data_IF_951866365439
#
_entry.id   IF_951866365439
#
_cell.length_a   1.000
_cell.length_b   1.000
_cell.length_c   1.000
_cell.angle_alpha   90.00
_cell.angle_beta   90.00
_cell.angle_gamma   90.00
#
_symmetry.space_group_name_H-M   'P 1'
#
loop_
_entity.id
_entity.type
_entity.pdbx_description
1 polymer ?
#
# COMPACT_ATOMS: atom_id res chain seq x y z
N UNK A 1 0.19 22.01 -10.61
CA UNK A 1 1.24 21.09 -10.40
C UNK A 1 1.12 19.83 -11.45
N UNK A 2 2.34 19.59 -12.02
CA UNK A 2 1.84 18.59 -12.90
C UNK A 2 1.36 17.20 -12.84
N UNK A 3 0.52 16.33 -13.13
CA UNK A 3 -0.20 15.11 -13.04
C UNK A 3 1.21 14.43 -13.37
N UNK A 4 1.16 13.39 -11.97
CA UNK A 4 2.42 12.15 -12.13
C UNK A 4 1.12 10.65 -12.06
N UNK A 5 1.65 10.45 -13.09
CA UNK A 5 0.92 9.20 -13.72
C UNK A 5 0.82 8.03 -12.51
N UNK A 6 -0.32 7.17 -12.62
CA UNK A 6 -0.48 6.24 -11.36
C UNK A 6 -0.21 5.10 -12.26
N UNK A 7 0.66 4.01 -11.47
CA UNK A 7 0.83 2.57 -12.29
C UNK A 7 -0.36 2.08 -12.24
N UNK A 8 -1.41 2.28 -11.07
CA UNK A 8 -2.69 1.94 -10.97
C UNK A 8 -3.85 2.12 -12.45
N UNK A 9 -3.30 3.13 -13.13
CA UNK A 9 -3.89 3.65 -14.23
C UNK A 9 -4.97 2.44 -15.01
N UNK A 10 -3.55 1.65 -15.81
CA UNK A 10 -3.56 0.48 -16.74
C UNK A 10 -4.56 -0.57 -16.04
N UNK A 11 -4.38 -1.03 -14.47
CA UNK A 11 -5.28 -1.76 -13.95
C UNK A 11 -6.75 -1.40 -14.08
N UNK A 12 -6.95 -0.22 -13.72
CA UNK A 12 -8.00 0.82 -13.31
C UNK A 12 -8.91 0.53 -14.88
N UNK A 13 -8.57 0.79 -16.05
CA UNK A 13 -8.65 1.32 -17.38
C UNK A 13 -9.35 -0.54 -18.09
N UNK A 14 -8.09 -1.56 -17.46
CA UNK A 14 -8.84 -3.06 -17.82
C UNK A 14 -10.26 -3.41 -16.94
N UNK A 15 -9.93 -3.21 -15.58
CA UNK A 15 -11.67 -3.32 -14.86
C UNK A 15 -12.60 -2.79 -15.13
N UNK A 16 -12.55 -1.01 -15.90
CA UNK A 16 -13.44 -0.27 -16.01
C UNK A 16 -14.01 -0.96 -17.37
N UNK A 17 -13.31 -1.60 -18.33
CA UNK A 17 -13.90 -2.71 -19.14
C UNK A 17 -14.35 -3.86 -19.43
N UNK A 18 -14.00 -4.65 -18.10
CA UNK A 18 -14.82 -5.65 -17.65
C UNK A 18 -16.02 -5.49 -16.46
N UNK A 19 -16.13 -4.48 -15.34
CA UNK A 19 -16.90 -4.63 -15.05
C UNK A 19 -17.94 -3.18 -14.86
N UNK A 20 -19.27 -3.04 -13.87
CA UNK A 20 -20.36 -2.01 -14.35
C UNK A 20 -19.56 -0.97 -13.75
N UNK A 21 -19.10 -1.08 -12.28
CA UNK A 21 -18.75 -0.44 -11.38
C UNK A 21 -17.14 -0.72 -11.03
N UNK A 22 -16.38 0.25 -10.86
CA UNK A 22 -14.90 0.06 -10.27
C UNK A 22 -14.82 1.43 -9.31
N UNK A 23 -14.14 0.74 -7.72
CA UNK A 23 -14.26 1.47 -7.05
C UNK A 23 -12.86 1.90 -6.38
N UNK A 24 -12.25 2.93 -6.73
CA UNK A 24 -10.83 3.29 -5.71
C UNK A 24 -10.88 3.53 -4.68
N UNK A 25 -10.11 3.01 -3.28
CA UNK A 25 -9.88 2.78 -1.97
C UNK A 25 -9.14 2.95 -1.85
N UNK A 26 -8.52 3.40 -0.74
CA UNK A 26 -6.96 3.67 -0.39
C UNK A 26 -7.08 5.17 1.26
N UNK A 27 -6.04 5.09 1.47
CA UNK A 27 -5.81 6.40 2.30
C UNK A 27 -6.11 7.53 2.03
N UNK A 28 -6.55 8.84 3.15
CA UNK A 28 -6.69 9.51 2.66
C UNK A 28 -5.36 10.68 1.97
N UNK A 29 -5.79 11.52 1.00
CA UNK A 29 -4.47 12.23 0.19
C UNK A 29 -3.77 11.76 -0.89
N UNK A 30 -3.95 10.38 -0.80
CA UNK A 30 -3.32 9.45 -1.83
C UNK A 30 -3.23 9.67 -3.07
N UNK A 31 -4.50 10.52 -3.74
CA UNK A 31 -4.37 10.76 -5.03
C UNK A 31 -5.75 10.67 -6.07
N UNK A 32 -6.43 9.73 -5.04
CA UNK A 32 -7.79 8.78 -5.60
C UNK A 32 -8.53 9.46 -6.67
N UNK A 33 -8.78 11.08 -6.02
CA UNK A 33 -10.07 11.47 -7.06
C UNK A 33 -9.31 12.23 -7.86
N UNK A 34 -8.15 12.76 -7.63
CA UNK A 34 -7.01 13.32 -8.83
C UNK A 34 -6.79 12.60 -10.19
N UNK A 35 -6.73 10.97 -9.45
CA UNK A 35 -5.83 10.00 -10.87
C UNK A 35 -7.49 9.84 -11.30
N UNK A 36 -8.59 9.75 -10.76
CA UNK A 36 -9.71 9.44 -11.30
C UNK A 36 -10.46 10.42 -12.26
N UNK A 37 -10.13 11.89 -11.96
CA UNK A 37 -10.59 12.82 -12.66
C UNK A 37 -9.76 13.32 -13.76
N UNK A 38 -8.28 12.74 -13.85
CA UNK A 38 -7.11 12.71 -14.62
C UNK A 38 -7.73 12.52 -16.17
N UNK A 39 -8.35 10.56 -15.79
CA UNK A 39 -8.68 9.53 -16.50
C UNK A 39 -10.40 10.17 -16.99
N UNK A 40 -10.62 10.94 -16.79
CA UNK A 40 -12.31 11.18 -17.01
C UNK A 40 -11.93 12.36 -18.13
N UNK A 41 -10.93 12.80 -17.86
CA UNK A 41 -10.50 14.66 -18.88
C UNK A 41 -11.65 14.52 -20.03
N UNK A 42 -10.62 13.22 -20.97
CA UNK A 42 -11.06 13.11 -22.38
C UNK A 42 -12.51 11.95 -22.30
N UNK A 43 -13.16 11.71 -21.53
CA UNK A 43 -14.52 11.10 -21.52
C UNK A 43 -15.53 11.85 -21.24
N UNK A 44 -16.90 11.60 -21.48
CA UNK A 44 -18.16 12.24 -21.48
C UNK A 44 -18.46 11.79 -20.53
N UNK A 45 -18.13 11.78 -19.33
CA UNK A 45 -18.63 11.31 -17.85
C UNK A 45 -18.82 12.47 -16.72
N UNK A 46 -20.24 12.53 -16.05
CA UNK A 46 -20.35 13.11 -15.32
C UNK A 46 -19.63 13.01 -14.21
N UNK A 47 -19.13 14.17 -13.36
CA UNK A 47 -18.03 14.25 -12.01
C UNK A 47 -19.32 14.70 -10.91
N UNK A 48 -19.44 13.83 -9.90
CA UNK A 48 -19.80 14.89 -8.71
C UNK A 48 -19.07 13.97 -7.52
N UNK A 49 -19.23 15.32 -6.18
CA UNK A 49 -18.66 15.09 -4.92
C UNK A 49 -19.55 15.41 -4.14
N UNK A 50 -19.49 13.84 -3.31
CA UNK A 50 -20.10 14.06 -1.64
C UNK A 50 -20.03 15.08 -0.69
N UNK A 51 -18.80 15.57 -1.11
CA UNK A 51 -18.25 16.85 -0.06
C UNK A 51 -19.09 18.00 -0.17
N UNK A 52 -20.05 18.11 -1.75
CA UNK A 52 -21.09 18.83 -1.87
C UNK A 52 -22.08 19.24 -1.00
N UNK A 53 -22.65 19.46 -0.14
CA UNK A 53 -23.60 19.34 1.02
C UNK A 53 -24.98 19.20 0.02
N UNK A 54 -25.35 19.84 -1.23
CA UNK A 54 -26.46 19.79 -2.01
C UNK A 54 -26.55 18.70 -2.65
N UNK A 55 -25.48 18.39 -2.95
CA UNK A 55 -25.60 16.91 -4.04
C UNK A 55 -25.47 15.68 -3.19
N UNK A 56 -24.51 15.68 -1.54
CA UNK A 56 -25.33 14.66 -0.83
C UNK A 56 -26.33 14.35 -0.34
N UNK A 57 -27.04 15.94 0.06
CA UNK A 57 -28.46 15.65 0.19
C UNK A 57 -29.52 14.94 -0.44
N UNK A 58 -29.24 15.31 -1.87
CA UNK A 58 -30.06 14.94 -3.05
C UNK A 58 -29.82 13.46 -3.19
N UNK A 59 -28.47 12.86 -2.78
CA UNK A 59 -28.13 11.22 -3.10
C UNK A 59 -28.72 10.56 -1.46
N UNK A 60 -28.65 11.31 -0.40
CA UNK A 60 -29.10 10.56 0.80
C UNK A 60 -30.93 10.42 0.65
N UNK A 61 -31.41 11.42 0.27
CA UNK A 61 -32.88 11.66 0.46
C UNK A 61 -34.02 10.65 -0.84
N UNK A 62 -33.16 11.19 -2.18
CA UNK A 62 -33.57 10.97 -3.81
C UNK A 62 -32.87 9.92 -4.11
N UNK A 63 -31.95 8.96 -4.25
CA UNK A 63 -31.23 8.30 -4.77
C UNK A 63 -31.51 8.20 -6.51
N UNK A 64 -33.02 8.20 -6.78
CA UNK A 64 -33.61 7.86 -7.85
C UNK A 64 -33.43 9.29 -8.85
N UNK A 65 -34.01 10.10 -8.28
CA UNK A 65 -33.81 11.88 -9.11
C UNK A 65 -32.14 12.26 -8.81
N UNK A 66 -31.36 11.75 -7.92
CA UNK A 66 -29.98 11.81 -7.95
C UNK A 66 -29.32 11.45 -9.43
N UNK A 67 -29.43 9.97 -9.70
CA UNK A 67 -29.51 9.26 -11.11
C UNK A 67 -30.04 10.15 -12.57
N UNK A 68 -31.08 10.88 -12.22
CA UNK A 68 -31.79 11.58 -13.47
C UNK A 68 -31.18 12.58 -13.79
N UNK A 69 -30.33 13.57 -12.45
CA UNK A 69 -29.49 14.37 -12.82
C UNK A 69 -28.21 14.21 -13.55
N UNK A 70 -27.39 13.19 -12.51
CA UNK A 70 -26.33 12.21 -12.81
C UNK A 70 -26.31 11.19 -13.23
N UNK A 71 -26.39 11.04 -14.94
CA UNK A 71 -26.14 9.81 -15.55
C UNK A 71 -25.33 9.24 -15.78
N UNK A 72 -24.99 8.30 -15.55
CA UNK A 72 -24.22 6.99 -15.82
C UNK A 72 -24.15 7.72 -17.45
N UNK A 73 -22.28 7.42 -17.45
CA UNK A 73 -21.32 6.96 -17.12
C UNK A 73 -20.90 8.11 -15.78
N UNK A 74 -21.18 8.06 -14.90
CA UNK A 74 -20.58 8.74 -13.47
C UNK A 74 -19.47 8.68 -12.95
N UNK A 75 -19.08 9.51 -12.69
CA UNK A 75 -17.63 9.46 -11.09
C UNK A 75 -18.15 10.20 -9.89
N UNK A 76 -18.27 9.56 -8.63
CA UNK A 76 -18.74 9.80 -8.03
C UNK A 76 -17.76 9.56 -6.53
N UNK A 77 -17.43 11.10 -6.05
CA UNK A 77 -16.25 11.13 -5.09
C UNK A 77 -16.94 10.96 -4.08
N UNK A 78 -16.15 10.13 -2.65
CA UNK A 78 -16.23 10.60 -1.41
C UNK A 78 -17.92 9.65 -0.71
N UNK A 79 -18.33 8.57 -2.27
CA UNK A 79 -19.15 7.96 -2.04
C UNK A 79 -19.61 7.61 -0.49
N UNK A 80 -18.75 7.26 0.34
CA UNK A 80 -18.75 6.42 1.86
C UNK A 80 -19.92 7.81 2.60
N UNK A 81 -20.27 9.11 1.94
CA UNK A 81 -21.05 9.74 2.70
C UNK A 81 -21.98 10.33 1.93
N UNK A 82 -22.81 9.06 1.11
CA UNK A 82 -24.11 8.56 0.84
C UNK A 82 -24.27 7.14 0.50
N UNK A 83 -24.38 6.45 1.53
CA UNK A 83 -24.12 4.49 1.14
C UNK A 83 -25.43 4.68 0.36
N UNK A 84 -26.52 5.47 1.03
CA UNK A 84 -27.85 5.22 -0.28
C UNK A 84 -28.04 4.93 -1.13
N UNK A 85 -26.88 5.42 -2.23
CA UNK A 85 -26.77 5.05 -3.66
C UNK A 85 -26.29 4.13 -3.80
N UNK A 86 -25.49 2.82 -2.90
CA UNK A 86 -25.41 1.61 -3.25
C UNK A 86 -26.11 0.81 -4.35
N UNK A 87 -27.61 0.53 -3.38
CA UNK A 87 -28.86 0.11 -3.99
C UNK A 87 -29.16 0.61 -5.01
N UNK A 88 -29.76 1.90 -5.58
CA UNK A 88 -29.29 2.28 -6.77
C UNK A 88 -28.80 1.95 -7.77
N UNK A 89 -27.50 2.23 -7.41
CA UNK A 89 -26.47 1.86 -8.42
C UNK A 89 -26.25 0.30 -8.51
N UNK A 90 -26.67 -0.37 -7.87
CA UNK A 90 -27.23 -2.28 -7.82
C UNK A 90 -27.88 -2.03 -9.09
N UNK A 91 -29.37 -1.52 -8.76
CA UNK A 91 -30.28 -1.93 -9.79
C UNK A 91 -30.03 -1.14 -11.16
N UNK A 92 -29.32 -0.12 -11.25
CA UNK A 92 -28.55 0.36 -12.82
C UNK A 92 -27.97 -0.98 -13.26
N UNK A 93 -26.68 -1.11 -12.68
CA UNK A 93 -25.80 -2.24 -12.82
C UNK A 93 -26.56 -3.62 -13.64
N UNK A 94 -27.90 -3.45 -12.32
CA UNK A 94 -28.63 -5.25 -13.27
C UNK A 94 -29.68 -4.62 -14.51
N UNK A 95 -30.11 -3.11 -14.52
CA UNK A 95 -30.73 -3.45 -16.00
C UNK A 95 -29.72 -2.59 -17.68
N UNK A 96 -28.09 -2.74 -17.04
CA UNK A 96 -27.55 -1.95 -18.19
C UNK A 96 -26.55 -3.27 -18.53
N UNK A 97 -25.89 -3.56 -19.75
CA UNK A 97 -25.25 -4.72 -20.13
C UNK A 97 -23.91 -3.87 -20.19
N UNK A 98 -24.00 -2.51 -20.35
CA UNK A 98 -22.84 -1.94 -20.40
C UNK A 98 -21.33 -1.58 -19.29
N UNK A 99 -20.25 -1.48 -19.71
CA UNK A 99 -19.46 -1.63 -18.65
C UNK A 99 -18.94 0.16 -18.33
N UNK A 100 -18.37 -0.13 -16.51
CA UNK A 100 -17.56 1.31 -16.59
C UNK A 100 -18.80 2.48 -16.36
N UNK A 101 -20.00 2.08 -15.80
CA UNK A 101 -20.93 3.27 -15.69
C UNK A 101 -20.36 4.17 -14.31
N UNK A 102 -20.00 3.49 -13.25
CA UNK A 102 -19.94 3.68 -12.05
C UNK A 102 -18.29 3.91 -11.79
N UNK A 103 -18.03 5.54 -11.90
CA UNK A 103 -16.29 5.29 -11.29
C UNK A 103 -16.53 5.84 -9.72
N UNK A 104 -16.31 5.38 -8.43
CA UNK A 104 -16.23 5.57 -7.13
C UNK A 104 -14.82 5.74 -6.68
N UNK A 105 -15.55 6.83 -5.51
CA UNK A 105 -14.09 7.05 -4.64
C UNK A 105 -14.29 6.90 -3.33
N UNK A 106 -13.37 6.76 -2.62
CA UNK A 106 -13.91 6.63 -0.86
C UNK A 106 -12.62 6.58 -0.32
N UNK A 107 -12.72 6.86 1.51
CA UNK A 107 -11.59 6.47 2.17
C UNK A 107 -11.63 4.96 2.47
N UNK A 108 -11.29 4.52 2.53
CA UNK A 108 -10.96 2.82 3.03
C UNK A 108 -11.03 2.73 4.31
N UNK A 109 -12.39 2.59 4.97
CA UNK A 109 -13.46 2.03 6.05
C UNK A 109 -13.97 0.68 6.04
N UNK A 110 -13.96 0.28 7.67
CA UNK A 110 -14.66 -0.99 7.61
C UNK A 110 -16.39 -0.67 7.12
N UNK A 111 -16.90 0.34 7.48
CA UNK A 111 -18.46 0.49 7.26
C UNK A 111 -18.58 0.32 5.60
N UNK A 112 -17.80 1.76 4.78
CA UNK A 112 -17.70 1.51 3.46
C UNK A 112 -17.35 0.04 2.53
N UNK A 113 -16.52 -0.47 2.92
CA UNK A 113 -15.94 -2.35 2.34
C UNK A 113 -16.78 -3.49 2.87
N UNK A 114 -17.84 -2.92 4.10
CA UNK A 114 -19.07 -3.87 4.16
C UNK A 114 -20.16 -3.24 3.08
N UNK A 115 -21.08 -2.06 3.26
CA UNK A 115 -21.58 -1.74 2.85
C UNK A 115 -21.06 -1.90 0.62
N UNK A 116 -19.90 -1.66 0.56
CA UNK A 116 -19.93 -2.06 -1.12
C UNK A 116 -20.07 -3.26 -1.25
N UNK A 117 -19.88 -4.44 -0.20
CA UNK A 117 -19.45 -5.59 -0.69
C UNK A 117 -20.64 -6.17 -0.36
N UNK A 118 -21.88 -5.73 0.57
CA UNK A 118 -23.20 -6.36 0.43
C UNK A 118 -23.76 -6.14 -0.43
N UNK A 119 -24.01 -5.10 -1.17
CA UNK A 119 -24.91 -4.14 -2.01
C UNK A 119 -24.39 -4.59 -3.44
N UNK A 120 -23.11 -4.03 -3.98
CA UNK A 120 -22.41 -4.38 -4.79
C UNK A 120 -21.97 -5.73 -5.40
N UNK A 121 -22.03 -6.83 -4.62
CA UNK A 121 -21.08 -8.24 -5.21
C UNK A 121 -21.47 -8.91 -6.31
N UNK A 122 -20.15 -8.65 -7.26
CA UNK A 122 -19.99 -9.33 -8.11
C UNK A 122 -20.64 -7.92 -9.38
N UNK A 123 -20.64 -7.00 -9.35
CA UNK A 123 -20.97 -5.63 -9.67
C UNK A 123 -19.61 -4.84 -10.04
N UNK A 124 -19.35 -4.46 -8.95
CA UNK A 124 -17.81 -3.57 -8.67
C UNK A 124 -16.35 -4.58 -8.58
N UNK A 125 -15.75 -4.08 -8.79
CA UNK A 125 -14.24 -3.83 -9.02
C UNK A 125 -13.79 -3.23 -7.78
N UNK A 126 -13.30 -3.30 -6.84
CA UNK A 126 -12.52 -2.53 -5.45
C UNK A 126 -10.98 -2.94 -5.73
N UNK A 127 -10.45 -1.53 -6.01
CA UNK A 127 -9.32 -1.21 -6.40
C UNK A 127 -8.14 -0.38 -5.19
N UNK A 128 -7.43 -0.75 -4.75
CA UNK A 128 -6.18 -0.04 -3.70
C UNK A 128 -5.54 0.97 -4.28
N UNK A 129 -5.36 2.32 -4.39
CA UNK A 129 -4.66 3.02 -4.11
C UNK A 129 -3.55 3.37 -3.20
N UNK A 130 -2.50 3.55 -3.23
CA UNK A 130 -1.22 3.68 -1.97
C UNK A 130 -0.68 4.84 -2.46
N UNK A 131 0.32 5.62 -1.58
CA UNK A 131 0.99 6.72 -1.67
C UNK A 131 2.07 6.11 -2.77
N UNK A 132 2.05 7.34 -3.33
CA UNK A 132 3.28 7.34 -4.73
C UNK A 132 4.44 6.32 -4.40
N UNK A 133 4.85 5.26 -5.60
CA UNK A 133 5.93 4.81 -5.68
C UNK A 133 7.59 5.62 -6.01
N UNK A 134 8.52 4.82 -6.00
CA UNK A 134 9.96 5.40 -6.50
C UNK A 134 9.14 6.03 -8.40
N UNK A 135 8.92 4.43 -9.04
CA UNK A 135 8.71 4.43 -10.08
C UNK A 135 7.90 5.41 -10.55
N UNK A 136 6.84 5.29 -10.08
CA UNK A 136 5.64 7.22 -10.50
C UNK A 136 6.83 8.12 -10.04
N UNK A 137 7.47 8.47 -9.07
CA UNK A 137 8.09 9.46 -8.78
C UNK A 137 8.93 9.73 -9.73
N UNK A 138 9.94 8.63 -10.54
CA UNK A 138 10.60 9.23 -11.47
C UNK A 138 10.40 9.03 -12.65
N UNK A 139 8.89 9.11 -13.03
CA UNK A 139 8.22 8.77 -14.65
C UNK A 139 8.64 7.39 -15.36
N UNK A 140 9.15 6.52 -14.53
CA UNK A 140 9.07 5.13 -15.48
C UNK A 140 7.74 4.22 -14.85
N UNK A 141 7.51 3.33 -16.36
CA UNK A 141 6.46 2.72 -16.73
C UNK A 141 6.72 1.42 -16.41
N UNK A 142 5.40 0.91 -15.40
CA UNK A 142 6.07 -0.33 -14.70
C UNK A 142 6.13 -1.60 -15.92
N UNK A 143 7.29 -2.27 -15.62
CA UNK A 143 7.42 -3.61 -16.36
C UNK A 143 6.65 -4.36 -15.74
N UNK A 144 5.79 -5.65 -16.20
CA UNK A 144 5.34 -7.23 -15.50
C UNK A 144 5.72 -7.80 -16.70
N UNK A 145 6.25 -8.68 -15.78
CA UNK A 145 6.27 -9.05 -14.36
C UNK A 145 7.52 -8.71 -13.64
N UNK A 146 8.15 -8.57 -12.76
CA UNK A 146 9.57 -8.12 -12.24
C UNK A 146 10.21 -9.66 -12.22
N UNK A 147 11.34 -9.53 -12.77
CA UNK A 147 11.83 -10.68 -13.77
C UNK A 147 13.54 -10.41 -12.52
N UNK A 148 13.92 -11.20 -10.86
CA UNK A 148 14.64 -11.01 -10.47
C UNK A 148 16.44 -11.79 -11.04
N UNK A 149 16.06 -12.44 -12.41
CA UNK A 149 17.46 -12.47 -12.81
C UNK A 149 18.31 -11.84 -13.02
N UNK A 150 19.46 -11.81 -13.36
CA UNK A 150 20.50 -10.60 -13.13
C UNK A 150 20.67 -10.25 -14.71
N UNK A 151 20.67 -10.89 -15.92
CA UNK A 151 20.38 -10.14 -17.11
C UNK A 151 19.38 -9.20 -17.23
N UNK A 152 17.74 -9.60 -16.49
CA UNK A 152 16.91 -8.57 -16.80
C UNK A 152 17.01 -7.40 -15.88
N UNK A 153 17.47 -7.50 -14.77
CA UNK A 153 17.84 -6.25 -13.82
C UNK A 153 18.86 -5.73 -14.64
N UNK A 154 19.68 -5.85 -14.69
CA UNK A 154 20.81 -5.12 -15.76
C UNK A 154 20.35 -4.54 -17.03
N UNK A 155 19.36 -5.36 -17.92
CA UNK A 155 18.61 -4.61 -18.75
C UNK A 155 17.34 -3.11 -18.16
N UNK A 156 17.43 -3.45 -17.28
CA UNK A 156 16.24 -2.64 -16.28
C UNK A 156 17.09 -1.26 -16.13
N UNK A 157 18.18 -1.60 -15.36
CA UNK A 157 18.87 -0.67 -14.69
C UNK A 157 19.25 0.96 -16.05
N UNK A 158 19.26 0.53 -16.54
CA UNK A 158 19.51 1.35 -17.85
C UNK A 158 18.16 2.71 -18.02
N UNK A 159 17.08 2.00 -17.58
CA UNK A 159 15.92 2.71 -17.20
C UNK A 159 15.86 3.66 -16.04
N UNK A 160 17.00 3.47 -14.95
CA UNK A 160 17.01 3.90 -13.46
C UNK A 160 18.17 4.66 -13.55
N UNK A 161 18.31 5.57 -12.69
CA UNK A 161 19.64 6.63 -12.48
C UNK A 161 20.13 5.74 -11.27
N UNK A 162 21.85 6.34 -10.98
CA UNK A 162 22.17 5.62 -10.22
C UNK A 162 21.50 5.10 -8.34
N UNK A 163 22.20 4.28 -7.66
CA UNK A 163 21.41 3.94 -6.56
C UNK A 163 22.42 4.49 -5.87
N UNK A 164 21.54 5.85 -5.08
CA UNK A 164 22.24 6.32 -4.08
C UNK A 164 21.39 6.13 -2.73
N UNK A 165 22.01 6.21 -1.24
CA UNK A 165 21.76 6.00 -0.16
C UNK A 165 20.84 7.47 -0.02
N UNK A 166 21.39 8.47 -0.34
CA UNK A 166 21.40 9.77 -0.06
C UNK A 166 19.56 9.75 -0.19
N UNK A 167 19.47 9.78 -1.61
CA UNK A 167 18.31 9.56 -2.27
C UNK A 167 17.47 8.80 -2.11
N UNK A 168 17.57 7.05 -1.66
CA UNK A 168 16.89 6.28 -1.28
C UNK A 168 16.00 7.17 0.50
N UNK A 169 17.18 7.50 1.13
CA UNK A 169 16.74 7.40 2.34
C UNK A 169 15.99 8.99 2.60
N UNK A 170 16.27 9.93 1.52
CA UNK A 170 15.13 10.91 0.82
C UNK A 170 13.69 10.66 1.03
N UNK A 171 13.21 9.52 0.18
CA UNK A 171 11.92 9.23 -0.39
C UNK A 171 11.82 8.09 1.20
N UNK A 172 12.45 7.51 1.88
CA UNK A 172 12.34 6.98 2.86
C UNK A 172 11.67 8.35 3.99
N UNK A 173 12.49 8.75 4.13
CA UNK A 173 12.08 10.19 4.99
C UNK A 173 11.01 10.62 5.21
N UNK A 174 10.85 11.15 3.92
CA UNK A 174 9.38 12.30 2.78
C UNK A 174 8.34 11.34 3.35
N UNK A 175 8.15 10.39 2.67
CA UNK A 175 7.45 9.04 1.86
C UNK A 175 6.87 9.30 0.71
N UNK A 176 5.50 8.66 0.36
CA UNK A 176 5.25 8.92 -1.14
C UNK A 176 3.63 9.80 -0.90
N UNK A 177 3.12 10.50 -0.03
CA UNK A 177 2.41 11.06 -0.03
C UNK A 177 2.23 12.43 -1.62
N UNK A 178 1.20 12.94 -2.12
CA UNK A 178 1.93 13.31 -3.16
C UNK A 178 2.31 15.38 -2.81
N UNK A 179 1.22 15.31 -1.94
CA UNK A 179 1.33 16.91 -1.16
C UNK A 179 2.91 16.97 -0.68
N UNK A 180 3.93 15.99 0.15
CA UNK A 180 5.28 16.10 0.70
C UNK A 180 6.54 16.40 -0.40
N UNK A 181 5.92 16.35 -1.77
CA UNK A 181 6.92 16.84 -2.85
C UNK A 181 7.38 18.66 -2.58
N UNK A 182 6.26 19.05 -2.48
CA UNK A 182 5.91 20.33 -2.66
C UNK A 182 6.65 21.41 -1.39
N UNK A 183 6.88 20.48 0.12
CA UNK A 183 7.09 20.72 1.09
C UNK A 183 8.48 20.84 1.29
N UNK A 184 9.18 21.74 2.41
CA UNK A 184 10.40 21.50 2.80
C UNK A 184 10.44 20.73 3.93
N UNK A 185 11.28 20.89 4.41
CA UNK A 185 11.76 20.22 6.00
C UNK A 185 10.84 20.49 7.12
N UNK A 186 10.45 21.60 7.42
CA UNK A 186 10.04 22.24 8.42
C UNK A 186 8.46 22.03 8.08
N UNK A 187 7.80 22.48 6.95
CA UNK A 187 6.45 22.21 6.14
C UNK A 187 6.39 20.83 5.99
N UNK A 188 6.98 19.56 6.09
CA UNK A 188 6.90 18.15 6.39
C UNK A 188 6.37 17.91 7.51
N UNK A 189 6.90 18.60 8.61
CA UNK A 189 6.82 17.80 10.12
C UNK A 189 5.31 18.91 10.32
N UNK A 190 4.47 20.17 9.83
CA UNK A 190 3.48 20.36 9.86
C UNK A 190 2.86 19.48 9.04
N UNK A 191 2.95 18.77 7.86
CA UNK A 191 1.54 18.20 7.30
C UNK A 191 1.42 17.29 8.20
N UNK A 192 2.50 16.56 8.65
CA UNK A 192 2.16 15.02 9.69
C UNK A 192 1.43 15.19 10.27
N UNK A 193 1.60 16.16 11.24
CA UNK A 193 1.15 16.55 12.25
C UNK A 193 -0.61 16.83 12.10
N UNK A 194 -0.70 17.61 10.97
CA UNK A 194 -2.38 18.07 10.32
C UNK A 194 -2.76 16.76 10.02
N UNK A 195 -2.04 16.00 9.26
CA UNK A 195 -2.75 14.62 8.91
C UNK A 195 -3.17 13.94 9.76
N UNK A 196 -2.53 13.85 10.80
CA UNK A 196 -3.09 12.82 12.11
C UNK A 196 -4.13 13.55 12.84
N UNK A 197 -4.60 14.51 12.78
CA UNK A 197 -5.07 15.54 13.97
C UNK A 197 -6.17 15.83 12.76
N UNK A 198 -6.32 15.73 11.66
CA UNK A 198 -7.55 16.14 10.95
C UNK A 198 -8.24 15.32 10.59
N UNK A 199 -7.46 14.16 9.93
CA UNK A 199 -7.83 13.38 9.17
C UNK A 199 -7.53 12.14 9.80
N UNK A 200 -6.76 11.00 10.79
CA UNK A 200 -6.64 10.04 10.91
C UNK A 200 -6.91 9.73 12.33
N UNK A 201 -7.28 10.56 12.97
CA UNK A 201 -7.86 10.92 14.29
C UNK A 201 -9.35 10.76 14.50
N UNK A 202 -10.01 11.96 13.01
CA UNK A 202 -11.33 11.95 12.63
C UNK A 202 -11.44 10.22 12.24
N UNK A 203 -11.27 10.37 11.62
CA UNK A 203 -11.53 8.27 10.73
C UNK A 203 -11.57 7.57 11.46
N UNK A 204 -10.17 7.54 12.61
CA UNK A 204 -10.43 6.43 13.88
C UNK A 204 -11.93 6.58 14.53
N UNK A 205 -12.09 8.03 14.97
CA UNK A 205 -13.71 7.76 15.81
C UNK A 205 -14.78 7.47 14.68
N UNK A 206 -14.84 8.09 13.84
CA UNK A 206 -16.02 8.36 13.30
C UNK A 206 -16.55 6.94 12.58
N UNK A 207 -15.31 7.06 11.66
CA UNK A 207 -15.81 5.53 10.83
C UNK A 207 -15.18 4.34 11.47
N UNK A 208 -14.43 4.24 12.39
CA UNK A 208 -14.32 3.11 12.99
C UNK A 208 -14.81 2.92 15.00
N UNK A 209 -15.12 3.60 15.15
CA UNK A 209 -15.80 3.91 16.74
C UNK A 209 -14.46 3.87 17.65
N UNK A 210 -13.61 4.14 17.81
CA UNK A 210 -12.51 4.67 18.65
C UNK A 210 -12.55 5.99 19.45
N UNK A 211 -12.99 5.59 21.08
CA UNK A 211 -13.30 6.22 21.62
C UNK A 211 -12.36 6.99 22.56
N UNK A 212 -11.08 6.18 23.04
CA UNK A 212 -9.72 6.38 23.63
C UNK A 212 -8.83 7.10 22.36
N UNK A 213 -8.78 8.36 21.96
CA UNK A 213 -8.41 8.98 21.13
C UNK A 213 -6.83 9.37 21.74
N UNK A 214 -6.30 8.88 22.85
CA UNK A 214 -5.06 9.27 23.30
C UNK A 214 -4.38 8.28 23.46
N UNK A 215 -5.02 7.13 23.79
CA UNK A 215 -4.90 5.92 24.01
C UNK A 215 -4.15 5.32 22.00
N UNK A 216 -5.14 5.51 21.32
CA UNK A 216 -4.87 5.28 20.32
C UNK A 216 -3.67 5.95 19.26
N UNK A 217 -3.51 7.26 19.72
CA UNK A 217 -2.08 7.94 19.40
C UNK A 217 -1.18 7.48 19.77
N UNK A 218 -0.35 6.80 21.23
CA UNK A 218 0.05 6.34 21.86
C UNK A 218 0.47 4.99 21.25
N UNK A 219 -0.67 4.19 20.84
CA UNK A 219 -0.88 2.91 20.26
C UNK A 219 -0.27 3.50 18.65
N UNK A 220 -0.64 4.55 18.10
CA UNK A 220 0.12 4.43 16.51
C UNK A 220 1.59 4.76 16.86
N UNK A 221 1.79 5.57 17.71
CA UNK A 221 3.45 5.52 17.73
C UNK A 221 4.10 4.35 18.09
N UNK A 222 3.46 3.63 18.80
CA UNK A 222 4.09 2.48 19.15
C UNK A 222 4.41 1.36 17.75
N UNK A 223 3.42 1.33 17.04
CA UNK A 223 3.37 0.56 15.73
C UNK A 223 4.44 1.06 14.74
N UNK A 224 4.87 2.38 14.75
CA UNK A 224 5.94 3.00 14.28
C UNK A 224 7.27 2.46 14.95
N UNK A 225 7.28 2.49 16.16
CA UNK A 225 8.44 2.05 16.34
C UNK A 225 8.63 0.44 16.17
N UNK A 226 7.86 -0.51 16.09
CA UNK A 226 7.44 -1.93 15.57
C UNK A 226 7.81 -1.78 14.38
N UNK A 227 7.77 -0.82 13.38
CA UNK A 227 7.92 -1.30 12.09
C UNK A 227 9.14 -2.28 11.58
N UNK A 228 8.90 -3.12 11.03
CA UNK A 228 9.89 -3.87 10.27
C UNK A 228 9.80 -4.93 11.11
N UNK A 229 9.04 -5.38 12.15
CA UNK A 229 9.33 -6.06 13.48
C UNK A 229 8.11 -7.23 13.52
N UNK A 230 8.30 -8.34 14.01
CA UNK A 230 7.26 -9.17 14.46
C UNK A 230 6.28 -8.77 15.22
N UNK A 231 4.98 -8.71 15.32
CA UNK A 231 3.67 -8.28 15.89
C UNK A 231 3.62 -8.56 17.33
N UNK A 232 4.01 -7.58 18.46
CA UNK A 232 3.99 -8.15 19.68
C UNK A 232 2.37 -7.29 20.54
N UNK A 233 1.39 -8.16 20.49
CA UNK A 233 0.20 -7.54 20.77
C UNK A 233 0.43 -6.96 22.25
N UNK A 234 1.10 -7.37 23.39
CA UNK A 234 1.31 -7.39 24.27
C UNK A 234 2.48 -6.31 24.74
N UNK A 235 2.92 -6.05 23.86
CA UNK A 235 4.16 -5.03 24.29
C UNK A 235 3.51 -3.70 23.21
N UNK A 236 2.72 -3.80 22.36
CA UNK A 236 1.76 -2.33 21.81
C UNK A 236 1.03 -1.92 22.74
N UNK A 237 -0.05 -3.13 23.31
CA UNK A 237 -1.40 -3.08 24.40
C UNK A 237 -0.58 -2.26 26.09
N UNK A 238 0.60 -2.05 25.99
CA UNK A 238 1.37 -2.04 27.31
C UNK A 238 2.08 -0.62 27.07
N UNK A 239 2.32 -0.24 26.03
CA UNK A 239 2.85 0.77 25.35
C UNK A 239 1.88 1.95 24.87
N UNK A 240 0.29 1.03 24.73
CA UNK A 240 -0.96 2.58 24.49
C UNK A 240 -1.05 2.63 25.96
N UNK A 241 -1.46 1.62 27.19
CA UNK A 241 -2.19 1.11 27.95
C UNK A 241 -3.35 0.97 27.66
N UNK A 242 -3.36 -0.05 26.98
CA UNK A 242 -4.72 -0.80 26.67
C UNK A 242 -4.57 -2.45 26.79
N UNK A 243 -5.75 -2.76 27.05
CA UNK A 243 -5.65 -4.25 26.67
C UNK A 243 -5.16 -5.28 25.46
N UNK A 244 -4.37 -5.96 25.26
CA UNK A 244 -4.27 -6.80 24.53
C UNK A 244 -5.18 -7.14 23.19
N UNK A 245 -6.39 -7.20 23.55
CA UNK A 245 -7.69 -7.20 22.33
C UNK A 245 -7.94 -6.63 21.95
N UNK A 246 -7.95 -5.00 22.68
CA UNK A 246 -8.17 -3.40 22.14
C UNK A 246 -6.60 -3.21 20.79
N UNK A 247 -5.64 -3.43 21.60
CA UNK A 247 -4.52 -3.19 20.58
C UNK A 247 -4.29 -4.24 19.18
N UNK A 248 -5.13 -5.38 19.38
CA UNK A 248 -5.24 -6.25 17.94
C UNK A 248 -6.55 -5.79 17.29
N UNK A 249 -8.03 -5.34 18.03
CA UNK A 249 -8.70 -4.36 17.17
C UNK A 249 -8.24 -3.31 16.30
N UNK A 250 -7.51 -2.80 16.88
CA UNK A 250 -7.00 -1.20 16.91
C UNK A 250 -5.56 -1.41 15.95
N UNK A 251 -5.37 -2.67 15.12
CA UNK A 251 -4.19 -2.84 14.67
C UNK A 251 -5.26 -3.28 13.34
N UNK A 252 -6.13 -3.58 13.67
CA UNK A 252 -7.20 -4.33 12.34
C UNK A 252 -7.74 -2.65 11.70
N UNK A 253 -8.25 -1.78 11.92
CA UNK A 253 -8.41 -0.64 12.08
C UNK A 253 -7.42 0.02 11.28
N UNK A 254 -6.18 0.00 11.83
CA UNK A 254 -5.05 1.04 11.24
C UNK A 254 -4.91 0.15 9.68
N UNK A 255 -4.91 -0.83 9.57
CA UNK A 255 -4.73 -1.51 8.07
C UNK A 255 -5.84 -1.22 7.68
N UNK A 256 -6.91 -0.74 8.08
CA UNK A 256 -8.56 -0.87 7.22
C UNK A 256 -8.75 0.27 6.55
N UNK A 257 -7.86 1.59 7.81
CA UNK A 257 -7.61 2.69 7.26
C UNK A 257 -6.29 2.40 6.04
N UNK A 258 -5.95 1.81 6.25
CA UNK A 258 -4.09 1.74 5.00
C UNK A 258 -3.19 2.34 5.84
N UNK A 259 -3.02 2.72 6.62
CA UNK A 259 -1.96 3.31 7.36
C UNK A 259 -1.07 1.70 7.16
N UNK A 260 -0.95 0.83 8.22
CA UNK A 260 0.13 -0.23 8.30
C UNK A 260 -0.58 -1.41 7.12
N UNK A 261 0.45 -2.15 6.72
CA UNK A 261 -0.17 -3.85 6.43
C UNK A 261 0.36 -4.73 7.10
N UNK A 262 0.02 -5.82 7.33
CA UNK A 262 0.86 -7.10 8.07
C UNK A 262 1.34 -7.88 6.77
N UNK A 263 2.04 -8.12 6.70
CA UNK A 263 3.79 -9.49 6.47
C UNK A 263 3.40 -10.48 6.57
N UNK A 264 2.80 -11.83 6.25
CA UNK A 264 2.04 -12.97 6.82
C UNK A 264 3.61 -13.81 6.28
N UNK A 265 3.81 -14.31 7.55
CA UNK A 265 4.88 -15.86 7.27
C UNK A 265 3.95 -16.99 6.40
N UNK A 266 5.43 -17.21 5.08
CA UNK A 266 5.19 -18.26 4.72
C UNK A 266 4.63 -19.75 5.32
N UNK A 267 3.71 -20.41 4.61
CA UNK A 267 3.89 -21.72 5.09
C UNK A 267 3.24 -22.84 4.26
N UNK A 268 3.19 -23.53 3.96
CA UNK A 268 2.82 -25.04 3.26
C UNK A 268 1.42 -25.17 3.66
N UNK A 269 1.29 -25.25 4.86
CA UNK A 269 0.17 -25.14 5.41
C UNK A 269 -0.49 -23.62 6.04
N UNK A 270 -1.83 -23.85 4.74
CA UNK A 270 -2.68 -22.10 4.98
C UNK A 270 -2.93 -22.18 6.87
N UNK A 271 -3.57 -23.25 7.60
CA UNK A 271 -4.43 -23.19 9.27
C UNK A 271 -2.97 -23.47 9.59
N UNK A 272 -1.39 -23.46 9.65
CA UNK A 272 -0.25 -22.93 10.32
C UNK A 272 -0.17 -21.54 10.15
N UNK A 273 -0.46 -20.68 9.08
CA UNK A 273 -0.10 -19.35 8.95
C UNK A 273 -1.14 -19.03 9.56
N UNK A 274 -2.09 -19.44 9.87
CA UNK A 274 -2.68 -18.59 10.65
C UNK A 274 -2.65 -18.61 12.22
N UNK A 275 -1.44 -19.41 12.54
CA UNK A 275 -0.99 -19.30 14.28
C UNK A 275 -0.04 -18.88 14.08
N UNK A 276 0.95 -18.10 12.75
CA UNK A 276 2.33 -17.52 13.49
C UNK A 276 1.98 -16.19 13.62
N UNK A 277 2.57 -15.50 13.82
CA UNK A 277 3.22 -13.76 14.08
C UNK A 277 3.36 -13.07 12.75
N UNK A 278 2.36 -11.96 12.27
CA UNK A 278 3.14 -11.38 10.80
C UNK A 278 4.34 -10.39 11.51
N UNK A 279 4.90 -9.69 10.51
CA UNK A 279 5.56 -8.59 10.19
C UNK A 279 4.83 -7.21 10.10
N UNK A 280 4.58 -6.13 10.74
CA UNK A 280 4.21 -4.78 10.50
C UNK A 280 4.78 -4.04 9.95
N UNK A 281 4.47 -3.73 8.95
CA UNK A 281 4.62 -2.10 8.15
C UNK A 281 3.75 -0.76 8.28
N UNK A 282 4.49 -0.24 7.92
CA UNK A 282 4.02 1.18 7.21
C UNK A 282 3.32 1.44 5.69
N UNK A 283 2.31 1.69 5.54
CA UNK A 283 2.10 1.74 4.10
C UNK A 283 2.97 3.38 3.16
N UNK A 284 2.90 4.17 4.19
CA UNK A 284 4.10 5.34 4.14
C UNK A 284 5.10 5.55 5.35
N UNK A 285 6.30 5.76 4.47
CA UNK A 285 7.34 5.20 5.56
C UNK A 285 7.95 6.88 5.98
N UNK A 286 7.44 8.16 5.09
CA UNK A 286 7.06 9.31 5.64
C UNK A 286 6.82 9.26 7.31
N UNK A 287 4.87 8.92 6.73
CA UNK A 287 4.10 8.65 8.77
C UNK A 287 4.93 8.03 9.36
N UNK A 288 5.75 6.94 9.07
CA UNK A 288 6.37 6.24 10.25
C UNK A 288 7.56 6.94 10.57
N UNK A 289 8.18 7.43 9.52
CA UNK A 289 9.62 8.61 10.21
C UNK A 289 9.27 9.62 11.03
N UNK A 290 7.88 9.94 11.02
CA UNK A 290 7.12 11.21 11.87
C UNK A 290 6.86 10.78 13.25
N UNK A 291 6.13 9.66 12.88
CA UNK A 291 5.43 8.64 14.24
C UNK A 291 7.09 8.71 15.48
N UNK A 292 7.97 8.17 14.77
CA UNK A 292 9.19 7.64 15.54
C UNK A 292 10.07 8.90 15.88
N UNK A 293 9.54 10.09 15.41
CA UNK A 293 10.41 11.42 15.61
C UNK A 293 11.77 11.42 15.16
N UNK A 294 12.32 10.86 13.86
CA UNK A 294 13.47 11.01 12.78
C UNK A 294 12.90 12.50 12.17
N UNK A 295 13.62 13.55 12.81
CA UNK A 295 13.72 14.88 12.13
C UNK A 295 13.89 14.93 10.86
N UNK A 296 15.19 14.14 10.42
CA UNK A 296 15.59 14.40 9.34
C UNK A 296 16.40 13.04 8.48
N UNK A 297 16.17 13.33 7.42
CA UNK A 297 16.91 12.26 6.56
C UNK A 297 17.93 11.28 7.38
N UNK A 298 18.98 12.64 7.67
CA UNK A 298 20.50 11.95 7.93
C UNK A 298 20.51 11.46 9.06
N UNK A 299 19.44 11.97 10.58
CA UNK A 299 19.53 11.40 11.16
C UNK A 299 18.81 9.80 10.99
N UNK A 300 17.80 9.58 10.38
CA UNK A 300 17.13 8.09 10.09
C UNK A 300 18.11 7.55 9.10
N UNK A 301 18.78 8.14 8.32
CA UNK A 301 20.13 7.18 7.47
C UNK A 301 21.12 6.71 8.30
N UNK A 302 21.24 7.17 9.39
CA UNK A 302 22.50 7.15 10.38
C UNK A 302 22.09 6.54 11.77
N UNK A 303 20.43 6.38 11.70
CA UNK A 303 20.38 5.88 12.86
C UNK A 303 19.89 4.30 13.42
N UNK A 304 20.04 3.75 14.25
CA UNK A 304 19.86 2.27 14.94
C UNK A 304 18.48 1.83 13.94
N UNK A 305 17.34 2.33 13.72
CA UNK A 305 16.47 2.00 13.04
C UNK A 305 16.44 2.15 11.71
N UNK A 306 17.40 2.50 10.84
CA UNK A 306 17.88 2.71 9.58
C UNK A 306 17.51 1.15 8.74
N UNK A 307 17.65 0.18 9.18
CA UNK A 307 17.68 -1.36 8.59
C UNK A 307 16.10 -1.79 8.09
N UNK A 308 15.32 -1.39 9.56
CA UNK A 308 13.75 -1.49 9.48
C UNK A 308 13.12 -0.78 8.70
N UNK A 309 13.57 0.59 8.34
CA UNK A 309 12.73 1.51 8.14
C UNK A 309 13.15 1.45 5.78
N UNK A 310 14.77 0.82 5.75
CA UNK A 310 15.06 0.33 4.65
C UNK A 310 14.17 -0.79 3.76
N UNK A 311 14.23 -1.86 4.97
CA UNK A 311 13.18 -2.73 5.01
C UNK A 311 11.65 -2.32 4.55
N UNK A 312 11.47 -1.49 5.76
CA UNK A 312 9.67 -1.68 4.92
C UNK A 312 9.67 -0.46 3.83
N UNK A 313 10.54 -0.30 3.31
CA UNK A 313 10.73 0.91 2.12
C UNK A 313 10.61 -0.43 1.00
N UNK A 314 11.58 -1.18 0.88
CA UNK A 314 11.47 -2.08 -0.25
C UNK A 314 10.52 -2.99 -0.33
N UNK A 315 9.55 -3.39 1.00
CA UNK A 315 8.48 -4.48 0.63
C UNK A 315 7.24 -3.44 0.59
N UNK A 316 7.50 -2.03 1.07
CA UNK A 316 6.59 -1.15 0.65
C UNK A 316 6.05 -0.65 -1.11
N UNK A 317 7.62 -0.82 -2.06
CA UNK A 317 7.66 -0.47 -3.01
C UNK A 317 7.33 -1.79 -3.57
N UNK A 318 7.45 -3.18 -3.39
CA UNK A 318 7.54 -4.53 -4.14
C UNK A 318 5.84 -4.72 -3.75
N UNK A 319 4.93 -4.43 -2.61
CA UNK A 319 3.72 -4.64 -2.21
C UNK A 319 2.97 -3.68 -3.69
N UNK A 320 2.96 -2.41 -3.94
CA UNK A 320 2.48 -1.43 -4.71
C UNK A 320 2.82 -1.88 -6.04
N UNK A 321 3.94 -2.04 -6.07
CA UNK A 321 3.97 -3.32 -7.52
C UNK A 321 3.31 -4.61 -8.09
N UNK A 322 3.35 -5.30 -7.14
CA UNK A 322 2.54 -6.59 -7.20
C UNK A 322 0.81 -6.66 -6.93
N UNK A 323 0.79 -5.05 -6.59
CA UNK A 323 -1.04 -4.94 -6.27
C UNK A 323 -1.66 -4.09 -7.28
N UNK A 324 -0.49 -3.87 -8.17
CA UNK A 324 -0.95 -2.75 -9.66
C UNK A 324 -1.12 -3.90 -10.56
N UNK A 325 0.18 -4.83 -10.66
CA UNK A 325 0.50 -5.81 -11.37
C UNK A 325 -0.71 -6.65 -12.35
N UNK A 326 -0.90 -7.08 -13.82
CA UNK A 326 -2.02 -7.86 -14.10
C UNK A 326 -2.25 -9.42 -13.53
N UNK A 327 -1.41 -9.93 -13.03
CA UNK A 327 -0.48 -11.13 -12.56
C UNK A 327 -0.63 -10.32 -10.85
N UNK A 328 -0.86 -10.85 -10.03
CA UNK A 328 -1.07 -10.54 -8.70
C UNK A 328 0.11 -12.01 -7.71
N UNK A 329 0.67 -11.40 -7.18
CA UNK A 329 1.72 -12.39 -6.15
C UNK A 329 1.43 -12.24 -4.92
N UNK A 330 1.48 -13.51 -3.97
CA UNK A 330 1.56 -13.64 -2.59
C UNK A 330 2.67 -12.82 -2.02
N UNK A 331 3.02 -12.01 -1.07
CA UNK A 331 3.63 -11.41 -0.47
C UNK A 331 4.00 -12.14 0.77
N UNK A 332 5.13 -12.77 1.19
CA UNK A 332 4.84 -13.13 2.64
C UNK A 332 6.81 -13.07 3.16
N UNK A 333 7.19 -13.45 4.65
CA UNK A 333 8.47 -13.98 4.96
C UNK A 333 8.13 -15.05 5.21
N UNK A 334 9.88 -15.34 5.52
CA UNK A 334 10.05 -16.91 6.04
C UNK A 334 10.95 -16.68 7.11
N UNK A 335 10.24 -17.88 8.08
CA UNK A 335 10.58 -17.70 9.31
C UNK A 335 10.80 -19.41 10.38
N UNK A 336 11.49 -20.17 10.28
CA UNK A 336 11.54 -20.94 11.08
C UNK A 336 11.40 -21.22 12.43
N UNK A 337 11.55 -22.16 13.25
CA UNK A 337 11.66 -22.47 14.46
C UNK A 337 13.35 -22.39 15.31
N UNK A 338 14.08 -22.44 14.06
CA UNK A 338 15.37 -22.05 14.60
C UNK A 338 15.49 -20.01 14.36
N UNK A 339 14.51 -19.27 14.06
CA UNK A 339 15.07 -17.72 13.82
C UNK A 339 15.63 -18.00 12.71
N UNK A 340 15.47 -18.63 11.80
CA UNK A 340 16.76 -18.62 10.61
C UNK A 340 15.03 -17.54 9.06
N UNK A 341 16.00 -16.22 9.02
CA UNK A 341 14.88 -15.74 8.06
C UNK A 341 14.95 -15.62 7.26
N UNK A 342 14.09 -15.25 6.12
CA UNK A 342 14.13 -14.63 4.75
C UNK A 342 13.31 -13.44 4.68
N UNK A 343 13.94 -12.34 4.32
CA UNK A 343 12.50 -11.03 4.88
C UNK A 343 11.60 -10.89 3.47
N UNK A 344 12.09 -11.36 2.51
CA UNK A 344 11.09 -11.49 1.82
C UNK A 344 10.39 -12.81 0.93
N UNK A 345 9.37 -13.58 0.54
CA UNK A 345 9.32 -14.33 -0.38
C UNK A 345 7.99 -13.89 -1.24
N UNK A 346 8.55 -13.66 -2.64
CA UNK A 346 7.38 -13.74 -3.50
C UNK A 346 6.93 -15.04 -4.04
N UNK A 347 5.58 -15.20 -3.96
CA UNK A 347 4.95 -16.34 -4.82
C UNK A 347 4.63 -15.95 -5.91
N UNK A 348 4.77 -16.32 -6.96
CA UNK A 348 4.58 -16.05 -8.02
C UNK A 348 4.41 -16.80 -9.08
N UNK A 349 3.26 -17.85 -9.86
CA UNK A 349 2.62 -18.62 -10.30
C UNK A 349 3.37 -20.16 -9.92
N UNK A 350 3.52 -20.09 -8.44
CA UNK A 350 3.71 -21.77 -8.12
C UNK A 350 5.29 -21.12 -8.02
N UNK A 351 5.82 -20.59 -8.11
CA UNK A 351 7.54 -20.20 -8.13
C UNK A 351 8.00 -19.18 -7.07
N UNK A 352 8.54 -19.49 -5.92
CA UNK A 352 8.86 -18.52 -4.81
C UNK A 352 10.10 -18.19 -5.20
N UNK A 353 10.21 -16.88 -5.55
CA UNK A 353 11.67 -15.64 -5.75
C UNK A 353 11.84 -15.30 -3.98
N UNK A 354 13.11 -15.69 -3.64
CA UNK A 354 13.35 -15.20 -2.20
C UNK A 354 14.15 -13.99 -2.11
N UNK A 355 13.97 -12.90 -1.41
CA UNK A 355 14.98 -11.98 -1.16
C UNK A 355 15.12 -11.51 0.10
N UNK A 356 16.19 -10.96 0.47
CA UNK A 356 17.02 -10.48 1.59
C UNK A 356 16.99 -8.93 1.18
N UNK A 357 17.08 -8.17 2.24
CA UNK A 357 17.17 -6.88 2.37
C UNK A 357 18.36 -6.21 3.26
N UNK A 358 19.14 -5.77 2.51
CA UNK A 358 20.27 -5.09 3.71
C UNK A 358 20.70 -3.54 3.27
N UNK A 359 20.15 -2.91 3.78
CA UNK A 359 21.09 -1.28 3.91
C UNK A 359 22.49 -1.34 2.68
N UNK A 360 23.31 -2.04 3.40
CA UNK A 360 24.57 -1.91 2.86
C UNK A 360 24.77 -2.09 1.46
N UNK A 361 25.77 -1.64 0.80
CA UNK A 361 26.39 -1.60 -0.77
C UNK A 361 26.79 -2.69 -1.08
N UNK A 362 27.55 -3.23 -0.58
CA UNK A 362 28.18 -5.02 -0.55
C UNK A 362 27.64 -5.63 0.59
N UNK A 363 26.27 -5.98 0.92
CA UNK A 363 25.84 -7.11 1.87
C UNK A 363 26.70 -8.47 2.04
N UNK A 364 26.58 -9.41 2.90
CA UNK A 364 27.54 -10.59 3.32
C UNK A 364 26.30 -11.81 2.09
N UNK A 365 27.66 -12.36 1.02
CA UNK A 365 26.60 -13.12 0.22
C UNK A 365 26.75 -14.09 0.95
N UNK A 366 26.68 -14.67 2.01
CA UNK A 366 26.18 -15.42 2.71
C UNK A 366 24.84 -15.56 3.12
N UNK A 367 24.77 -14.76 3.01
CA UNK A 367 23.12 -14.14 3.82
C UNK A 367 22.14 -15.29 2.84
N UNK A 368 22.31 -15.17 1.30
CA UNK A 368 21.37 -16.03 0.52
C UNK A 368 21.25 -17.58 1.13
N UNK A 369 22.31 -18.13 1.75
CA UNK A 369 21.99 -19.19 1.67
C UNK A 369 21.05 -19.94 3.42
N UNK A 370 20.07 -19.04 3.43
CA UNK A 370 19.21 -19.47 4.03
C UNK A 370 17.94 -19.45 3.33
N UNK A 371 17.96 -19.51 1.81
CA UNK A 371 17.03 -19.65 0.42
C UNK A 371 17.09 -20.93 0.17
N UNK A 372 18.10 -21.71 0.82
CA UNK A 372 17.96 -22.87 0.62
C UNK A 372 17.14 -23.94 1.56
N UNK A 373 16.51 -23.20 2.35
CA UNK A 373 15.09 -23.43 3.57
C UNK A 373 13.86 -23.85 2.26
N UNK A 374 13.82 -23.23 1.34
CA UNK A 374 12.49 -23.00 0.41
C UNK A 374 12.60 -24.35 -0.14
N UNK A 375 14.13 -24.87 -0.69
CA UNK A 375 13.85 -25.95 -1.67
C UNK A 375 13.61 -26.96 -0.62
N UNK A 376 13.18 -27.06 0.71
CA UNK A 376 12.67 -28.34 1.13
C UNK A 376 10.83 -28.02 1.45
N UNK A 377 10.77 -26.99 0.64
CA UNK A 377 9.12 -26.77 0.83
C UNK A 377 8.57 -27.66 0.05
N UNK A 378 9.42 -28.39 -1.18
CA UNK A 378 8.61 -28.70 -2.34
C UNK A 378 8.53 -28.32 -3.32
N UNK A 379 8.36 -26.59 -3.19
CA UNK A 379 7.93 -25.94 -4.47
C UNK A 379 9.32 -25.50 -5.32
N UNK A 380 8.99 -25.19 -6.51
CA UNK A 380 10.12 -24.16 -7.62
C UNK A 380 10.54 -23.17 -6.39
N UNK A 381 12.14 -22.96 -6.62
CA UNK A 381 12.45 -21.94 -6.15
C UNK A 381 13.29 -21.05 -7.38
N UNK A 382 13.08 -19.85 -7.42
CA UNK A 382 13.21 -18.93 -8.92
C UNK A 382 14.24 -17.81 -8.05
N UNK A 383 14.35 -17.11 -9.68
CA UNK A 383 15.59 -16.26 -9.22
C UNK A 383 15.22 -15.28 -8.17
N UNK A 384 16.17 -14.82 -7.44
CA UNK A 384 15.62 -13.64 -6.01
C UNK A 384 17.68 -13.19 -6.22
N UNK A 385 17.49 -12.65 -4.62
CA UNK A 385 18.69 -12.04 -4.27
C UNK A 385 18.47 -11.05 -3.20
N UNK A 386 20.02 -10.49 -2.94
CA UNK A 386 20.05 -9.58 -1.84
C UNK A 386 19.12 -8.05 -2.50
N UNK A 387 18.22 -7.21 -2.05
CA UNK A 387 17.97 -5.67 -2.25
C UNK A 387 18.98 -5.08 -1.29
N UNK A 388 19.88 -4.33 -2.11
CA UNK A 388 20.62 -3.77 -1.46
C UNK A 388 21.30 -2.46 -2.09
N UNK A 389 21.95 -1.24 -1.36
CA UNK A 389 22.16 0.01 -2.01
C UNK A 389 23.86 -0.81 -3.23
N UNK A 390 23.88 -1.80 -3.90
CA UNK A 390 25.06 -1.61 -4.60
C UNK A 390 24.59 -0.84 -6.11
N UNK A 391 25.70 -0.77 -6.63
CA UNK A 391 25.66 0.73 -8.15
C UNK A 391 25.00 -0.33 -8.78
N UNK A 392 24.83 -1.36 -9.09
CA UNK A 392 24.51 -1.87 -10.26
C UNK A 392 24.21 -3.44 -10.06
N UNK A 393 23.15 -4.02 -10.59
CA UNK A 393 23.21 -6.05 -10.44
C UNK A 393 24.46 -6.62 -10.80
N UNK A 394 25.02 -7.33 -9.88
CA UNK A 394 25.99 -8.15 -9.84
C UNK A 394 25.61 -9.71 -9.39
N UNK A 395 25.91 -10.79 -10.46
CA UNK A 395 25.96 -12.40 -9.89
C UNK A 395 26.32 -12.46 -8.90
N UNK A 396 25.69 -13.23 -7.87
CA UNK A 396 25.93 -13.91 -6.85
C UNK A 396 26.52 -15.73 -7.06
N UNK A 397 25.18 -15.76 -7.76
CA UNK A 397 25.10 -17.37 -8.16
C UNK A 397 24.35 -17.40 -9.98
N UNK A 398 24.04 -18.69 -10.35
CA UNK A 398 22.86 -18.37 -11.42
C UNK A 398 22.06 -18.06 -10.91
N UNK A 399 21.48 -18.53 -9.73
CA UNK A 399 20.11 -18.17 -9.34
C UNK A 399 19.36 -16.35 -8.62
N UNK A 400 20.97 -15.87 -8.21
CA UNK A 400 20.82 -15.05 -7.05
C UNK A 400 21.76 -13.90 -7.69
N UNK A 401 20.97 -12.78 -7.47
CA UNK A 401 21.84 -11.43 -7.49
C UNK A 401 21.99 -10.17 -6.66
N UNK A 402 23.03 -9.33 -6.37
CA UNK A 402 22.31 -7.73 -6.00
C UNK A 402 21.69 -7.28 -6.84
N UNK A 403 20.51 -6.58 -5.81
CA UNK A 403 19.40 -6.07 -6.72
C UNK A 403 19.73 -4.38 -5.73
N UNK A 404 19.90 -3.57 -6.86
CA UNK A 404 19.77 -2.43 -6.75
C UNK A 404 18.59 -1.64 -6.28
N UNK A 405 17.96 -1.16 -5.11
CA UNK A 405 17.15 -0.95 -4.39
C UNK A 405 16.17 0.29 -5.23
N UNK A 406 16.60 1.00 -6.34
CA UNK A 406 15.98 1.63 -7.04
C UNK A 406 15.98 1.04 -8.35
N UNK A 407 15.84 -0.10 -8.46
CA UNK A 407 15.27 -0.83 -9.70
C UNK A 407 13.81 -1.77 -9.23
N UNK A 408 13.21 -1.14 -8.30
CA UNK A 408 12.17 -2.01 -7.62
C UNK A 408 10.81 -1.47 -8.22
#
# INVERSE_FOLDING_TARGET
MEYIHRELERKFLRMNDAFKAVMVVGARQVGKSTMLRHLAEDQNRAYVSMDNSRDRELAQTDPKLFFQVYKPPVLIDEVQKAPELFETIKILCDQSEDRGLFWLTGSQSKKLMRQAGDSLAGRVCILKLYSLSQRELAGIEPEEPLDFSCPALSARSRLFGENNIVTAFSHIWRGGMPEMRLLDEEQAGEYWNSYIETYLMRDAVDDNGITDTFGFRKFLRACAAFCGQLVNYSELAAAAGVSGVTAKEWTKVLQTMGIIFLLEPYSNNELKRLVKTPKLYFCDTGLCAYLSSWTSRDTLMNGAAAGHFFENYVVGELLRTYAYAKNGAELTFYRDKDQREIDLVIEQDGVLHPLEIKKASEPDRRAVKVFDLLKKTGRAVGSGGIVCMADRPFPMSEEYCYIPANLL
#
